data_IF_899602688002
#
_entry.id   IF_899602688002
#
_cell.length_a   1.000
_cell.length_b   1.000
_cell.length_c   1.000
_cell.angle_alpha   90.00
_cell.angle_beta   90.00
_cell.angle_gamma   90.00
#
_symmetry.space_group_name_H-M   'P 1'
#
loop_
_entity.id
_entity.type
_entity.pdbx_description
1 polymer ?
#
# COMPACT_ATOMS: atom_id res chain seq x y z
N UNK A 1 -23.62 3.03 0.39
CA UNK A 1 -22.92 3.01 -1.52
C UNK A 1 -21.78 3.65 -0.50
N UNK A 2 -20.48 3.91 -1.36
CA UNK A 2 -19.05 4.52 -0.78
C UNK A 2 -19.39 5.89 -1.56
N UNK A 3 -18.99 6.83 -1.06
CA UNK A 3 -18.82 8.47 -1.73
C UNK A 3 -17.23 8.87 -1.74
N UNK A 4 -16.43 9.04 -2.25
CA UNK A 4 -14.82 9.59 -2.67
C UNK A 4 -15.08 11.17 -2.62
N UNK A 5 -14.66 11.53 -1.38
CA UNK A 5 -14.33 13.04 -0.82
C UNK A 5 -13.31 13.62 -1.81
N UNK A 6 -12.95 14.37 -2.29
CA UNK A 6 -11.30 15.17 -2.20
C UNK A 6 -11.37 15.50 -1.32
N UNK A 7 -9.99 16.40 -1.19
CA UNK A 7 -9.67 17.28 0.23
C UNK A 7 -8.70 17.60 0.17
N UNK A 8 -8.27 18.57 0.87
CA UNK A 8 -6.87 19.03 0.33
C UNK A 8 -6.09 17.84 0.99
N UNK A 9 -4.91 17.67 0.57
CA UNK A 9 -3.81 16.58 0.74
C UNK A 9 -3.46 17.04 2.59
N UNK A 10 -3.14 16.18 3.20
CA UNK A 10 -2.66 16.39 4.68
C UNK A 10 -3.93 16.63 5.55
N UNK A 11 -4.83 16.96 4.95
CA UNK A 11 -6.52 17.35 6.03
C UNK A 11 -7.43 16.07 6.11
N UNK A 12 -7.19 14.96 5.37
CA UNK A 12 -7.78 13.83 5.53
C UNK A 12 -8.63 13.37 6.60
N UNK A 13 -7.46 13.36 7.61
CA UNK A 13 -7.54 13.06 8.96
C UNK A 13 -9.02 13.89 9.51
N UNK A 14 -8.61 15.22 9.86
CA UNK A 14 -9.38 16.53 10.22
C UNK A 14 -10.68 16.24 9.16
N UNK A 15 -10.69 16.56 8.13
CA UNK A 15 -12.19 16.23 7.88
C UNK A 15 -12.66 14.61 7.89
N UNK A 16 -12.55 13.33 8.57
CA UNK A 16 -12.71 12.45 8.28
C UNK A 16 -13.74 12.90 9.93
N UNK A 17 -12.84 13.80 10.97
CA UNK A 17 -13.03 14.07 12.03
C UNK A 17 -14.29 15.08 12.70
N UNK A 18 -14.71 15.32 11.93
CA UNK A 18 -15.50 16.82 11.26
C UNK A 18 -16.80 15.63 10.75
N UNK A 19 -16.87 15.09 9.62
CA UNK A 19 -18.08 14.60 9.32
C UNK A 19 -18.36 13.63 10.42
N UNK A 20 -17.59 12.57 11.48
CA UNK A 20 -17.91 11.88 12.49
C UNK A 20 -18.46 12.38 13.29
N UNK A 21 -18.06 13.93 13.68
CA UNK A 21 -19.07 14.46 14.51
C UNK A 21 -20.13 14.95 14.45
N UNK A 22 -20.65 15.86 12.92
CA UNK A 22 -21.81 16.41 12.32
C UNK A 22 -22.46 14.67 12.31
N UNK A 23 -21.94 13.26 11.99
CA UNK A 23 -22.88 12.61 11.99
C UNK A 23 -23.65 11.80 13.06
N UNK A 24 -22.90 11.90 14.18
CA UNK A 24 -23.21 11.71 15.55
C UNK A 24 -24.55 12.62 15.93
N UNK A 25 -23.74 14.26 15.75
CA UNK A 25 -24.53 14.85 16.38
C UNK A 25 -26.03 15.60 15.68
N UNK A 26 -25.96 15.19 14.74
CA UNK A 26 -26.77 15.59 14.12
C UNK A 26 -27.97 14.10 13.02
N UNK A 27 -27.37 13.30 14.10
CA UNK A 27 -27.83 11.30 13.44
C UNK A 27 -28.16 11.02 11.89
N UNK A 28 -26.93 11.26 11.32
CA UNK A 28 -27.06 11.16 9.96
C UNK A 28 -27.15 9.86 9.47
N UNK A 29 -27.60 9.68 8.17
CA UNK A 29 -26.90 7.54 7.60
C UNK A 29 -25.71 7.83 7.71
N UNK A 30 -24.29 7.91 8.14
CA UNK A 30 -23.39 7.63 7.88
C UNK A 30 -22.86 6.56 8.72
N UNK A 31 -22.30 5.15 8.10
CA UNK A 31 -21.87 3.89 8.66
C UNK A 31 -20.51 3.92 8.85
N UNK A 32 -19.39 5.03 7.73
CA UNK A 32 -18.03 4.58 8.24
C UNK A 32 -17.05 5.71 6.91
N UNK A 33 -16.22 6.05 7.78
CA UNK A 33 -15.23 6.81 7.61
C UNK A 33 -14.09 6.42 7.59
N UNK A 34 -13.44 6.83 6.39
CA UNK A 34 -11.55 6.24 6.43
C UNK A 34 -10.96 6.45 5.26
N UNK A 35 -9.50 6.79 5.56
CA UNK A 35 -8.61 7.22 5.13
C UNK A 35 -7.24 6.40 5.05
N UNK A 36 -6.71 6.38 3.79
CA UNK A 36 -4.84 5.67 4.20
C UNK A 36 -3.98 6.55 3.84
N UNK A 37 -2.47 6.04 4.11
CA UNK A 37 -1.66 6.75 3.51
C UNK A 37 -0.92 6.77 2.20
N UNK A 38 -1.51 5.71 1.59
CA UNK A 38 -1.33 5.33 0.21
C UNK A 38 -2.10 6.05 -0.74
N UNK A 39 -3.61 6.66 -0.25
CA UNK A 39 -4.24 7.43 -1.08
C UNK A 39 -4.53 9.11 -0.57
N UNK A 40 -3.44 9.78 -0.95
CA UNK A 40 -3.40 10.95 -0.29
C UNK A 40 -4.69 12.16 -1.11
N UNK A 41 -5.27 12.89 -0.31
CA UNK A 41 -6.01 13.76 -0.79
C UNK A 41 -7.93 13.22 -0.46
N UNK A 42 -8.13 12.24 -0.78
CA UNK A 42 -9.20 11.35 -0.83
C UNK A 42 -9.98 10.68 0.98
N UNK A 43 -11.40 11.12 0.84
CA UNK A 43 -12.01 10.24 2.35
C UNK A 43 -12.78 9.72 1.68
N UNK A 44 -13.04 8.32 2.14
CA UNK A 44 -13.93 7.62 1.58
C UNK A 44 -15.15 7.41 2.99
N UNK A 45 -16.80 7.93 2.32
CA UNK A 45 -18.16 7.95 3.54
C UNK A 45 -18.97 6.71 2.72
N UNK A 46 -19.14 6.11 3.51
CA UNK A 46 -20.62 5.25 3.51
C UNK A 46 -21.67 5.88 4.21
N UNK A 47 -22.76 6.10 3.28
CA UNK A 47 -24.32 6.85 3.91
C UNK A 47 -24.51 6.81 3.01
N UNK A 48 -25.90 8.00 3.27
CA UNK A 48 -26.39 8.57 2.54
C UNK A 48 -26.03 9.84 1.98
N UNK A 49 -25.91 10.10 -0.08
CA UNK A 49 -25.47 11.46 -0.18
C UNK A 49 -25.95 12.08 -0.09
N UNK A 50 -27.78 12.35 0.06
CA UNK A 50 -28.14 14.00 0.25
C UNK A 50 -27.63 14.55 1.83
N UNK A 51 -27.73 14.18 2.68
CA UNK A 51 -27.57 14.22 4.37
C UNK A 51 -25.67 14.72 3.97
N UNK A 52 -25.03 13.84 3.69
CA UNK A 52 -23.37 13.92 3.37
C UNK A 52 -23.30 15.50 2.36
N UNK A 53 -23.67 15.64 1.58
CA UNK A 53 -23.46 16.93 0.95
C UNK A 53 -23.93 18.30 1.48
N UNK A 54 -25.22 18.08 2.81
CA UNK A 54 -25.64 18.99 3.67
C UNK A 54 -24.66 19.23 4.29
N UNK A 55 -23.85 18.43 4.87
CA UNK A 55 -22.67 18.59 5.60
C UNK A 55 -21.49 19.22 5.11
N UNK A 56 -21.21 18.73 3.95
CA UNK A 56 -19.76 18.98 3.10
C UNK A 56 -19.81 20.39 3.17
N UNK A 57 -20.97 21.26 3.22
CA UNK A 57 -20.70 22.55 2.74
C UNK A 57 -19.86 23.19 3.79
N UNK A 58 -20.19 22.91 5.20
CA UNK A 58 -19.22 23.09 6.56
C UNK A 58 -18.00 23.01 6.50
N UNK A 59 -17.72 21.89 6.08
CA UNK A 59 -16.44 21.68 5.42
C UNK A 59 -15.35 22.24 4.72
N UNK A 60 -14.28 23.65 5.27
CA UNK A 60 -13.46 24.14 4.47
C UNK A 60 -12.80 23.23 3.31
N UNK A 61 -11.93 22.42 4.43
CA UNK A 61 -11.10 21.27 3.41
C UNK A 61 -11.52 20.17 1.97
N UNK A 62 -13.10 20.58 2.09
CA UNK A 62 -13.33 19.29 1.45
C UNK A 62 -13.83 20.34 -0.06
N UNK A 63 -13.24 19.57 -1.44
CA UNK A 63 -13.40 20.03 -2.72
C UNK A 63 -14.59 19.66 -3.51
N UNK A 64 -15.62 18.91 -3.00
CA UNK A 64 -16.33 17.71 -2.96
C UNK A 64 -16.32 16.46 -3.26
N UNK A 65 -17.67 16.04 -3.99
CA UNK A 65 -17.71 14.51 -3.84
C UNK A 65 -17.29 14.15 -5.49
N UNK A 66 -16.09 13.54 -6.01
CA UNK A 66 -15.90 13.04 -7.12
C UNK A 66 -16.72 11.95 -7.42
N UNK A 67 -17.16 10.64 -6.90
CA UNK A 67 -17.29 9.40 -7.62
C UNK A 67 -18.36 8.67 -5.85
N UNK A 68 -19.33 7.90 -6.58
CA UNK A 68 -20.04 6.84 -5.35
C UNK A 68 -19.47 5.28 -5.97
N UNK A 69 -19.34 4.81 -5.56
CA UNK A 69 -18.78 3.21 -5.84
C UNK A 69 -19.55 2.06 -4.85
N UNK A 70 -19.60 1.25 -4.92
CA UNK A 70 -20.12 -0.31 -4.79
C UNK A 70 -18.59 -0.46 -3.82
N UNK A 71 -18.86 -1.31 -2.78
CA UNK A 71 -17.97 -2.41 -1.66
C UNK A 71 -17.10 -3.09 -3.13
N UNK A 72 -17.49 -3.84 -4.08
CA UNK A 72 -16.44 -4.41 -4.93
C UNK A 72 -15.60 -3.11 -5.41
N UNK A 73 -15.88 -2.25 -6.13
CA UNK A 73 -15.05 -1.39 -6.37
C UNK A 73 -14.14 -0.37 -5.74
N UNK A 74 -14.53 -0.28 -4.42
CA UNK A 74 -13.37 0.39 -3.29
C UNK A 74 -12.40 -0.79 -2.92
N UNK A 75 -12.79 -1.92 -3.13
CA UNK A 75 -11.47 -3.00 -3.48
C UNK A 75 -10.75 -3.00 -3.58
N UNK A 76 -10.70 -2.02 -5.30
CA UNK A 76 -9.48 -1.59 -6.32
C UNK A 76 -8.92 -0.53 -5.40
N UNK A 77 -9.85 0.27 -4.99
CA UNK A 77 -8.90 1.34 -4.42
C UNK A 77 -7.96 0.73 -3.31
N UNK A 78 -8.25 -0.43 -2.22
CA UNK A 78 -8.45 -1.48 -0.95
C UNK A 78 -6.94 -1.81 -1.23
N UNK A 79 -6.64 -2.40 -2.70
CA UNK A 79 -5.62 -3.11 -3.35
C UNK A 79 -4.06 -2.47 -3.13
N UNK A 80 -3.29 -2.59 -1.94
CA UNK A 80 -2.28 -2.44 -2.30
C UNK A 80 -1.28 -3.79 -2.20
N UNK A 81 -1.03 -2.95 -3.72
CA UNK A 81 -0.10 -3.82 -4.39
C UNK A 81 0.66 -4.96 -3.55
N UNK A 82 0.71 -5.69 -2.85
CA UNK A 82 1.63 -6.48 -2.42
C UNK A 82 1.95 -6.95 -3.43
N UNK A 83 2.84 -6.40 -4.22
CA UNK A 83 4.10 -7.18 -4.93
C UNK A 83 5.06 -8.16 -3.71
N UNK A 84 4.42 -8.80 -3.39
CA UNK A 84 5.06 -9.76 -2.79
C UNK A 84 5.67 -10.61 -3.71
N UNK A 85 6.75 -10.12 -4.01
CA UNK A 85 8.06 -10.69 -5.14
C UNK A 85 8.18 -12.21 -4.07
N UNK A 86 7.93 -13.17 -4.23
CA UNK A 86 7.99 -14.47 -3.78
C UNK A 86 9.47 -14.79 -4.12
N UNK A 87 10.55 -14.39 -3.65
CA UNK A 87 11.47 -15.05 -3.83
C UNK A 87 11.96 -16.76 -3.28
N UNK A 88 12.66 -17.21 -4.19
CA UNK A 88 13.19 -18.54 -4.06
C UNK A 88 14.31 -19.02 -3.74
N UNK A 89 14.67 -20.18 -3.60
CA UNK A 89 15.78 -20.32 -3.29
C UNK A 89 16.16 -21.05 -4.86
N UNK A 90 17.36 -20.77 -5.25
CA UNK A 90 17.70 -20.78 -6.84
C UNK A 90 17.77 -19.28 -7.57
N UNK A 91 17.11 -18.55 -6.97
CA UNK A 91 16.39 -16.88 -7.92
C UNK A 91 17.88 -16.48 -7.88
N UNK A 92 18.20 -15.91 -9.01
CA UNK A 92 18.97 -15.03 -9.30
C UNK A 92 18.72 -13.31 -8.87
N UNK A 93 19.52 -12.86 -7.84
CA UNK A 93 18.89 -11.35 -7.45
C UNK A 93 20.39 -10.37 -7.65
N UNK A 94 19.28 -8.88 -8.02
CA UNK A 94 20.67 -8.16 -8.33
C UNK A 94 19.91 -7.27 -6.83
N UNK A 95 21.75 -6.60 -6.14
CA UNK A 95 21.52 -5.77 -4.55
C UNK A 95 21.57 -4.36 -5.37
N UNK A 96 20.17 -3.62 -4.80
CA UNK A 96 19.49 -2.92 -5.56
C UNK A 96 19.76 -1.48 -4.56
N UNK A 97 20.46 -1.67 -3.50
CA UNK A 97 20.89 -0.59 -2.31
C UNK A 97 21.67 -1.31 -1.47
N UNK A 98 22.57 -0.48 -0.54
CA UNK A 98 23.30 -0.62 0.44
C UNK A 98 25.14 -0.69 -0.60
N UNK A 99 26.12 -0.99 0.18
CA UNK A 99 27.34 -1.13 -0.32
C UNK A 99 27.61 -2.10 -1.45
N UNK A 100 26.84 -2.69 -1.51
CA UNK A 100 26.87 -4.24 -2.53
C UNK A 100 26.24 -4.01 -3.73
N UNK A 101 25.36 -2.40 -3.99
CA UNK A 101 24.49 -2.44 -4.83
C UNK A 101 24.93 -2.57 -6.31
N UNK A 102 24.68 -3.24 -7.33
CA UNK A 102 25.19 -3.86 -8.77
C UNK A 102 25.81 -5.01 -8.62
N UNK A 103 25.78 -5.30 -8.01
CA UNK A 103 26.31 -7.08 -7.46
C UNK A 103 24.92 -8.03 -7.60
N UNK A 104 25.35 -9.10 -8.26
CA UNK A 104 24.37 -10.39 -8.68
C UNK A 104 24.86 -11.43 -7.58
N UNK A 105 23.97 -12.09 -7.17
CA UNK A 105 23.88 -13.37 -6.48
C UNK A 105 22.77 -14.09 -6.24
N UNK A 106 22.96 -15.59 -6.30
CA UNK A 106 22.27 -16.78 -6.44
C UNK A 106 21.90 -17.03 -4.84
N UNK A 107 20.21 -16.67 -4.82
CA UNK A 107 19.61 -17.27 -3.00
C UNK A 107 20.07 -18.31 -2.88
N UNK A 108 20.80 -18.81 -1.51
CA UNK A 108 20.86 -19.60 -1.28
C UNK A 108 19.71 -20.21 0.47
N UNK A 109 19.31 -19.02 0.52
CA UNK A 109 18.13 -19.59 1.62
C UNK A 109 17.03 -18.57 1.90
N UNK A 110 16.24 -18.37 2.18
CA UNK A 110 15.22 -17.35 2.12
C UNK A 110 14.63 -17.60 3.95
N UNK A 111 14.20 -16.28 4.20
CA UNK A 111 13.27 -16.18 5.94
C UNK A 111 12.56 -15.19 5.93
N UNK A 112 10.92 -15.68 5.49
CA UNK A 112 9.90 -14.83 5.10
C UNK A 112 9.41 -14.38 5.94
N UNK A 113 9.71 -15.11 7.67
CA UNK A 113 8.99 -13.99 8.91
C UNK A 113 10.34 -13.12 9.04
N UNK A 114 11.26 -12.93 8.85
CA UNK A 114 12.25 -11.89 8.81
C UNK A 114 12.32 -11.16 7.47
N UNK A 115 11.68 -11.59 6.64
CA UNK A 115 12.11 -10.68 5.24
C UNK A 115 13.00 -9.91 4.47
N UNK A 116 14.28 -11.61 5.02
CA UNK A 116 15.75 -12.03 4.23
C UNK A 116 15.97 -12.69 3.66
N UNK A 117 16.87 -12.64 2.70
CA UNK A 117 17.50 -13.66 1.64
C UNK A 117 18.95 -13.55 2.21
N UNK A 118 19.54 -14.84 2.08
CA UNK A 118 21.12 -15.20 2.28
C UNK A 118 21.26 -15.59 0.55
N UNK A 119 22.10 -14.52 -0.12
CA UNK A 119 22.49 -14.74 -1.17
C UNK A 119 24.05 -15.13 -1.51
N UNK A 120 24.64 -15.87 -2.47
CA UNK A 120 26.01 -16.24 -2.95
C UNK A 120 26.45 -14.99 -4.11
N UNK A 121 27.38 -14.84 -3.98
CA UNK A 121 27.90 -13.64 -4.99
C UNK A 121 28.40 -14.63 -6.29
N UNK A 122 27.70 -14.01 -7.46
CA UNK A 122 28.36 -14.59 -8.81
C UNK A 122 29.73 -14.75 -9.01
N UNK A 123 30.40 -13.06 -9.03
CA UNK A 123 31.50 -12.70 -8.97
C UNK A 123 32.56 -13.16 -8.09
N UNK A 124 32.14 -13.74 -7.31
CA UNK A 124 33.45 -14.12 -5.99
C UNK A 124 33.64 -15.78 -6.20
N UNK A 125 35.38 -16.15 -6.65
CA UNK A 125 35.81 -17.39 -6.83
C UNK A 125 35.34 -18.17 -5.32
N UNK A 126 35.05 -17.56 -4.38
CA UNK A 126 34.69 -18.11 -2.48
C UNK A 126 33.70 -17.76 -2.90
N UNK A 127 32.37 -18.83 -2.26
CA UNK A 127 31.01 -18.44 -2.10
C UNK A 127 30.99 -17.43 -0.59
N UNK A 128 30.91 -16.23 -0.61
CA UNK A 128 30.30 -15.71 0.81
C UNK A 128 28.80 -15.36 0.59
N UNK A 129 28.30 -15.89 2.04
CA UNK A 129 27.48 -15.79 2.09
C UNK A 129 26.86 -14.41 2.92
N UNK A 130 25.71 -13.18 2.07
CA UNK A 130 25.37 -12.23 2.53
C UNK A 130 23.83 -12.34 2.58
N UNK A 131 23.53 -11.72 3.95
CA UNK A 131 22.34 -11.45 4.57
C UNK A 131 21.79 -10.66 3.82
N UNK A 132 20.76 -10.56 3.44
CA UNK A 132 20.04 -8.84 2.90
C UNK A 132 18.48 -8.73 3.03
N UNK A 133 17.90 -7.64 3.53
CA UNK A 133 16.38 -7.90 3.59
C UNK A 133 15.98 -8.04 1.19
N UNK A 134 14.40 -8.26 1.78
CA UNK A 134 13.88 -8.57 0.46
C UNK A 134 13.81 -6.96 0.17
N UNK A 135 13.20 -5.98 0.84
CA UNK A 135 13.70 -4.53 0.02
C UNK A 135 14.67 -3.81 -0.67
N UNK A 136 16.36 -5.06 -0.28
CA UNK A 136 17.25 -4.66 -1.25
C UNK A 136 17.88 -5.04 -2.43
N UNK A 137 17.07 -6.31 -2.61
CA UNK A 137 16.86 -7.45 -3.92
C UNK A 137 15.98 -7.05 -4.72
N UNK A 138 16.45 -7.29 -5.77
CA UNK A 138 15.40 -7.33 -7.24
C UNK A 138 15.52 -8.57 -7.86
N UNK A 139 14.73 -9.71 -8.54
CA UNK A 139 14.77 -10.82 -9.04
C UNK A 139 15.22 -10.82 -10.84
N UNK A 140 16.50 -11.12 -10.91
CA UNK A 140 17.14 -10.84 -12.38
C UNK A 140 16.23 -12.10 -13.17
N UNK A 141 16.68 -13.37 -12.56
CA UNK A 141 16.48 -14.68 -12.96
C UNK A 141 15.63 -15.14 -11.93
N UNK A 142 14.61 -16.56 -12.37
CA UNK A 142 13.77 -16.96 -11.25
C UNK A 142 14.27 -18.37 -11.49
N UNK A 143 14.51 -19.39 -10.43
CA UNK A 143 15.43 -21.04 -10.58
C UNK A 143 14.08 -21.43 -11.57
N UNK A 144 15.24 -22.34 -12.36
CA UNK A 144 14.40 -23.06 -13.28
C UNK A 144 13.78 -24.20 -12.42
N UNK A 145 13.06 -24.79 -13.10
CA UNK A 145 12.08 -25.45 -12.46
C UNK A 145 13.09 -26.72 -13.01
N UNK A 146 13.00 -28.04 -11.53
CA UNK A 146 13.22 -29.01 -11.83
C UNK A 146 11.74 -30.22 -12.68
N UNK A 147 13.08 -30.49 -13.80
CA UNK A 147 11.43 -31.23 -14.83
C UNK A 147 11.45 -32.45 -14.23
#
# INVERSE_FOLDING_TARGET
MFHILKVAVGREFVVAEYIRNMAISRSLDIKSIFFTREVKGYVFVEGNLEQLFDILKEIPPVRGVVQSITINELEKYMKVKKETVEIKVGDIVEIIGGPFKGEKGRVSKVDTVKKEVVISLLEVPTPLPLTLSFELVRIVERAQPAL
#
